data_IF_855747175232
#
_entry.id   IF_855747175232
#
_cell.length_a   1.000
_cell.length_b   1.000
_cell.length_c   1.000
_cell.angle_alpha   90.00
_cell.angle_beta   90.00
_cell.angle_gamma   90.00
#
_symmetry.space_group_name_H-M   'P 1'
#
loop_
_entity.id
_entity.type
_entity.pdbx_description
1 polymer ?
2 non-polymer ?
3 non-polymer ?
4 non-polymer ?
5 water ?
#
# COMPACT_ATOMS: atom_id res chain seq x y z
N UNK A 3 -5.69 -23.66 10.70
CA UNK A 3 -5.03 -24.59 9.74
C UNK A 3 -4.86 -23.97 8.35
N UNK A 4 -5.87 -23.24 7.85
CA UNK A 4 -5.84 -22.80 6.47
C UNK A 4 -6.66 -21.54 6.20
N UNK A 5 -6.13 -20.63 5.39
CA UNK A 5 -6.91 -19.46 5.00
C UNK A 5 -6.99 -19.46 3.49
N UNK A 6 -8.19 -19.26 2.97
CA UNK A 6 -8.44 -19.28 1.55
C UNK A 6 -8.54 -17.85 1.06
N UNK A 7 -7.73 -17.50 0.05
CA UNK A 7 -7.74 -16.14 -0.49
C UNK A 7 -8.02 -16.09 -2.00
N UNK A 8 -8.48 -14.91 -2.39
CA UNK A 8 -8.66 -14.56 -3.79
C UNK A 8 -7.73 -13.38 -4.02
N UNK A 9 -6.91 -13.46 -5.06
CA UNK A 9 -5.94 -12.40 -5.34
C UNK A 9 -6.29 -11.68 -6.64
N UNK A 10 -6.53 -10.38 -6.57
CA UNK A 10 -6.83 -9.57 -7.72
C UNK A 10 -5.58 -8.75 -8.05
N UNK A 11 -4.96 -9.00 -9.21
CA UNK A 11 -3.75 -8.29 -9.61
C UNK A 11 -2.52 -9.09 -9.30
N UNK A 12 -1.74 -9.37 -10.35
CA UNK A 12 -0.53 -10.20 -10.28
C UNK A 12 0.64 -9.53 -11.02
N UNK A 13 0.84 -8.26 -10.69
CA UNK A 13 1.95 -7.48 -11.25
C UNK A 13 3.15 -7.52 -10.32
N UNK A 14 3.88 -6.41 -10.23
CA UNK A 14 5.08 -6.34 -9.39
C UNK A 14 4.80 -6.84 -7.98
N UNK A 15 3.70 -6.37 -7.42
CA UNK A 15 3.42 -6.72 -6.03
C UNK A 15 2.68 -8.07 -5.94
N UNK A 16 1.61 -8.22 -6.70
CA UNK A 16 0.82 -9.46 -6.67
C UNK A 16 1.57 -10.74 -7.04
N UNK A 17 2.47 -10.70 -8.02
CA UNK A 17 3.22 -11.93 -8.32
C UNK A 17 4.14 -12.27 -7.14
N UNK A 18 4.71 -11.26 -6.48
CA UNK A 18 5.53 -11.49 -5.28
C UNK A 18 4.69 -11.98 -4.11
N UNK A 19 3.43 -11.59 -4.07
CA UNK A 19 2.55 -12.11 -3.04
C UNK A 19 2.41 -13.64 -3.20
N UNK A 20 2.22 -14.09 -4.43
CA UNK A 20 2.18 -15.51 -4.72
C UNK A 20 3.51 -16.18 -4.36
N UNK A 21 4.62 -15.55 -4.71
CA UNK A 21 5.93 -16.15 -4.41
C UNK A 21 6.09 -16.36 -2.92
N UNK A 22 5.74 -15.34 -2.13
CA UNK A 22 5.87 -15.41 -0.67
C UNK A 22 4.95 -16.47 -0.09
N UNK A 23 3.71 -16.53 -0.58
CA UNK A 23 2.78 -17.55 -0.13
C UNK A 23 3.29 -18.94 -0.45
N UNK A 24 3.84 -19.10 -1.64
CA UNK A 24 4.32 -20.40 -2.06
C UNK A 24 5.52 -20.85 -1.19
N UNK A 25 6.42 -19.92 -0.90
CA UNK A 25 7.60 -20.22 -0.07
C UNK A 25 7.12 -20.53 1.32
N UNK A 26 6.13 -19.80 1.77
CA UNK A 26 5.58 -19.98 3.12
C UNK A 26 4.94 -21.33 3.30
N UNK A 27 4.11 -21.70 2.34
CA UNK A 27 3.46 -22.98 2.38
C UNK A 27 4.49 -24.11 2.42
N UNK A 28 5.62 -23.93 1.74
CA UNK A 28 6.64 -24.98 1.67
C UNK A 28 7.40 -25.19 2.99
N UNK A 29 7.39 -24.22 3.88
CA UNK A 29 8.00 -24.35 5.20
C UNK A 29 7.08 -25.12 6.11
N UNK A 30 5.79 -24.77 6.03
CA UNK A 30 4.68 -25.47 6.73
C UNK A 30 4.90 -25.79 8.22
N UNK A 33 0.38 -20.99 8.90
CA UNK A 33 -0.66 -21.97 8.59
C UNK A 33 -0.43 -22.52 7.14
N UNK A 34 -1.50 -22.75 6.39
CA UNK A 34 -1.41 -22.89 4.95
C UNK A 34 -2.26 -21.72 4.41
N UNK A 35 -1.75 -21.05 3.39
CA UNK A 35 -2.54 -20.06 2.66
C UNK A 35 -2.87 -20.71 1.31
N UNK A 36 -4.15 -20.91 1.05
CA UNK A 36 -4.63 -21.56 -0.16
C UNK A 36 -5.23 -20.50 -1.07
N UNK A 37 -4.70 -20.41 -2.27
CA UNK A 37 -5.16 -19.42 -3.26
C UNK A 37 -6.22 -20.12 -4.09
N UNK A 38 -7.45 -19.64 -4.01
CA UNK A 38 -8.56 -20.25 -4.72
C UNK A 38 -9.09 -19.39 -5.87
N UNK A 39 -8.50 -18.23 -6.08
CA UNK A 39 -8.85 -17.39 -7.22
C UNK A 39 -7.73 -16.40 -7.47
N UNK A 40 -7.41 -16.15 -8.72
CA UNK A 40 -6.32 -15.21 -9.04
C UNK A 40 -6.57 -14.57 -10.38
N UNK A 41 -6.34 -13.27 -10.49
CA UNK A 41 -6.45 -12.53 -11.77
C UNK A 41 -5.30 -11.53 -12.14
N UNK A 42 -5.25 -11.22 -13.47
CA UNK A 42 -4.58 -10.08 -13.99
C UNK A 42 -5.67 -9.36 -14.84
N UNK A 43 -5.29 -8.39 -15.66
CA UNK A 43 -6.31 -7.58 -16.33
C UNK A 43 -7.07 -8.36 -17.38
N UNK A 44 -6.46 -9.41 -17.91
CA UNK A 44 -7.07 -10.16 -19.01
C UNK A 44 -7.53 -11.57 -18.73
N UNK A 45 -6.95 -12.23 -17.73
CA UNK A 45 -7.22 -13.67 -17.46
C UNK A 45 -7.37 -13.99 -15.98
N UNK A 46 -7.85 -15.20 -15.70
CA UNK A 46 -7.96 -15.64 -14.30
C UNK A 46 -7.90 -17.15 -14.19
N UNK A 47 -7.69 -17.58 -12.96
CA UNK A 47 -7.76 -18.99 -12.58
C UNK A 47 -8.61 -19.06 -11.33
N UNK A 48 -9.39 -20.11 -11.21
CA UNK A 48 -10.30 -20.29 -10.07
C UNK A 48 -10.40 -21.77 -9.82
N UNK A 49 -10.46 -22.19 -8.56
CA UNK A 49 -10.52 -23.61 -8.25
C UNK A 49 -10.07 -23.91 -6.85
N UNK A 50 -10.34 -25.13 -6.37
CA UNK A 50 -10.00 -25.54 -5.00
C UNK A 50 -8.48 -25.70 -4.82
N UNK A 51 -7.86 -26.54 -5.66
CA UNK A 51 -6.41 -26.82 -5.55
C UNK A 51 -5.60 -26.14 -6.70
N UNK A 52 -5.44 -24.83 -6.61
CA UNK A 52 -4.72 -24.08 -7.65
C UNK A 52 -3.24 -24.26 -7.38
N UNK A 53 -2.47 -24.44 -8.46
CA UNK A 53 -1.03 -24.68 -8.35
C UNK A 53 -0.28 -23.37 -8.52
N UNK A 54 0.12 -22.77 -7.40
CA UNK A 54 0.69 -21.43 -7.37
C UNK A 54 1.97 -21.31 -8.15
N UNK A 55 2.89 -22.25 -7.95
CA UNK A 55 4.17 -22.14 -8.67
C UNK A 55 3.93 -22.27 -10.16
N UNK A 56 2.95 -23.07 -10.54
CA UNK A 56 2.62 -23.18 -11.94
C UNK A 56 2.04 -21.88 -12.48
N UNK A 57 1.22 -21.20 -11.69
CA UNK A 57 0.67 -19.92 -12.09
C UNK A 57 1.78 -18.86 -12.17
N UNK A 58 2.70 -18.86 -11.21
CA UNK A 58 3.82 -17.94 -11.26
C UNK A 58 4.64 -18.15 -12.56
N UNK A 59 4.93 -19.41 -12.86
CA UNK A 59 5.71 -19.74 -14.03
C UNK A 59 5.01 -19.29 -15.31
N UNK A 60 3.70 -19.54 -15.42
CA UNK A 60 2.93 -19.16 -16.59
C UNK A 60 2.85 -17.64 -16.77
N UNK A 61 2.67 -16.91 -15.69
CA UNK A 61 2.66 -15.45 -15.74
C UNK A 61 4.02 -14.88 -16.15
N UNK A 62 5.08 -15.35 -15.52
CA UNK A 62 6.45 -14.96 -15.89
C UNK A 62 6.80 -15.20 -17.34
N UNK A 63 6.45 -16.39 -17.82
CA UNK A 63 6.84 -16.76 -19.16
C UNK A 63 6.00 -16.17 -20.27
N UNK A 64 4.70 -16.04 -20.03
CA UNK A 64 3.77 -15.65 -21.07
C UNK A 64 3.11 -14.32 -20.88
N UNK A 65 3.24 -13.75 -19.68
CA UNK A 65 2.63 -12.47 -19.35
C UNK A 65 1.16 -12.57 -18.99
N UNK A 66 0.63 -13.79 -18.89
CA UNK A 66 -0.78 -14.00 -18.53
C UNK A 66 -0.95 -15.08 -17.47
N UNK A 67 -1.98 -14.93 -16.66
CA UNK A 67 -2.27 -15.89 -15.61
C UNK A 67 -2.78 -17.17 -16.20
N UNK A 68 -3.61 -17.04 -17.21
CA UNK A 68 -4.18 -18.19 -17.87
C UNK A 68 -4.67 -17.79 -19.23
N UNK A 69 -5.28 -18.74 -19.93
CA UNK A 69 -5.82 -18.47 -21.24
C UNK A 69 -7.33 -18.50 -21.14
N UNK A 70 -7.82 -18.00 -20.02
CA UNK A 70 -9.24 -17.95 -19.65
C UNK A 70 -9.66 -16.51 -19.28
N UNK A 71 -10.37 -15.87 -20.22
CA UNK A 71 -10.75 -14.46 -20.16
C UNK A 71 -11.44 -14.03 -18.87
N UNK A 72 -10.95 -12.94 -18.29
CA UNK A 72 -11.48 -12.33 -17.08
C UNK A 72 -12.39 -11.15 -17.37
N UNK A 73 -13.62 -11.18 -16.89
CA UNK A 73 -14.56 -10.07 -17.12
C UNK A 73 -14.69 -9.11 -15.93
N UNK A 74 -14.47 -9.60 -14.72
CA UNK A 74 -14.56 -8.79 -13.52
C UNK A 74 -14.53 -9.71 -12.32
N UNK A 75 -14.57 -9.13 -11.11
CA UNK A 75 -14.54 -9.85 -9.84
C UNK A 75 -15.56 -10.96 -9.72
N UNK A 76 -16.70 -10.80 -10.36
CA UNK A 76 -17.73 -11.81 -10.35
C UNK A 76 -17.17 -13.17 -10.77
N UNK A 77 -16.25 -13.19 -11.72
CA UNK A 77 -15.63 -14.44 -12.18
C UNK A 77 -14.94 -15.25 -11.06
N UNK A 78 -14.59 -14.59 -9.95
CA UNK A 78 -13.84 -15.21 -8.88
C UNK A 78 -14.70 -15.59 -7.68
N UNK A 79 -15.97 -15.29 -7.70
CA UNK A 79 -16.80 -15.51 -6.53
C UNK A 79 -17.43 -16.92 -6.49
N UNK A 80 -17.00 -17.80 -7.39
CA UNK A 80 -17.46 -19.19 -7.37
C UNK A 80 -16.86 -20.08 -6.31
N UNK A 81 -15.75 -19.65 -5.71
CA UNK A 81 -15.12 -20.45 -4.68
C UNK A 81 -15.27 -19.75 -3.36
N UNK A 82 -15.51 -20.56 -2.34
CA UNK A 82 -15.53 -20.10 -0.97
C UNK A 82 -14.13 -19.64 -0.60
N UNK A 83 -14.03 -18.44 -0.03
CA UNK A 83 -12.76 -17.83 0.39
C UNK A 83 -13.02 -17.04 1.67
N UNK A 84 -11.95 -16.77 2.41
CA UNK A 84 -12.04 -15.98 3.63
C UNK A 84 -11.65 -14.51 3.41
N UNK A 85 -10.89 -14.27 2.35
CA UNK A 85 -10.24 -12.98 2.17
C UNK A 85 -9.97 -12.65 0.72
N UNK A 86 -10.21 -11.39 0.35
CA UNK A 86 -9.87 -10.86 -0.96
C UNK A 86 -8.65 -9.96 -0.81
N UNK A 87 -7.68 -10.12 -1.71
CA UNK A 87 -6.48 -9.31 -1.71
C UNK A 87 -6.47 -8.46 -2.99
N UNK A 88 -6.38 -7.15 -2.80
CA UNK A 88 -6.36 -6.19 -3.90
C UNK A 88 -4.97 -5.67 -4.18
N UNK A 89 -4.36 -6.19 -5.24
CA UNK A 89 -3.11 -5.68 -5.72
C UNK A 89 -3.27 -5.06 -7.13
N UNK A 90 -4.45 -4.50 -7.38
CA UNK A 90 -4.74 -3.84 -8.68
C UNK A 90 -4.27 -2.39 -8.59
N UNK A 91 -4.06 -1.72 -9.75
CA UNK A 91 -3.64 -0.33 -9.74
C UNK A 91 -4.73 0.61 -9.30
N UNK A 92 -4.33 1.81 -8.88
CA UNK A 92 -5.26 2.85 -8.49
C UNK A 92 -6.14 3.29 -9.62
N UNK A 93 -7.44 3.32 -9.37
CA UNK A 93 -8.40 4.01 -10.25
C UNK A 93 -8.39 5.49 -9.92
N UNK A 94 -9.00 6.31 -10.77
CA UNK A 94 -8.96 7.77 -10.56
C UNK A 94 -9.84 8.24 -9.37
N UNK A 95 -10.90 7.49 -9.08
CA UNK A 95 -11.95 7.91 -8.14
C UNK A 95 -12.26 6.92 -7.02
N UNK A 96 -11.62 5.75 -7.01
CA UNK A 96 -11.85 4.78 -5.94
C UNK A 96 -13.12 3.97 -6.00
N UNK A 97 -13.95 4.19 -7.03
CA UNK A 97 -15.27 3.56 -7.10
C UNK A 97 -15.16 2.07 -7.41
N UNK A 98 -14.23 1.70 -8.30
CA UNK A 98 -14.00 0.31 -8.65
C UNK A 98 -13.58 -0.51 -7.41
N UNK A 99 -12.71 0.09 -6.59
CA UNK A 99 -12.20 -0.55 -5.40
C UNK A 99 -13.29 -0.68 -4.34
N UNK A 100 -14.04 0.40 -4.12
CA UNK A 100 -15.18 0.33 -3.23
C UNK A 100 -16.13 -0.80 -3.63
N UNK A 101 -16.44 -0.91 -4.91
CA UNK A 101 -17.32 -1.92 -5.40
C UNK A 101 -16.77 -3.31 -5.13
N UNK A 102 -15.48 -3.47 -5.36
CA UNK A 102 -14.84 -4.73 -5.10
C UNK A 102 -14.91 -5.12 -3.64
N UNK A 103 -14.58 -4.22 -2.73
CA UNK A 103 -14.54 -4.51 -1.31
C UNK A 103 -15.95 -4.78 -0.81
N UNK A 104 -16.92 -4.01 -1.31
CA UNK A 104 -18.31 -4.22 -0.93
C UNK A 104 -18.76 -5.62 -1.36
N UNK A 105 -18.47 -5.99 -2.61
CA UNK A 105 -18.79 -7.33 -3.08
C UNK A 105 -18.14 -8.40 -2.18
N UNK A 106 -16.86 -8.21 -1.88
CA UNK A 106 -16.14 -9.13 -1.00
C UNK A 106 -16.82 -9.25 0.37
N UNK A 107 -17.08 -8.11 1.01
CA UNK A 107 -17.69 -8.08 2.34
C UNK A 107 -19.02 -8.78 2.36
N UNK A 108 -19.83 -8.51 1.34
CA UNK A 108 -21.15 -9.09 1.26
C UNK A 108 -21.06 -10.58 0.99
N UNK A 109 -19.95 -11.02 0.42
CA UNK A 109 -19.75 -12.43 0.14
C UNK A 109 -19.13 -13.17 1.31
N UNK A 110 -19.00 -12.52 2.47
CA UNK A 110 -18.44 -13.19 3.63
C UNK A 110 -16.92 -13.14 3.77
N UNK A 111 -16.29 -12.20 3.08
CA UNK A 111 -14.87 -12.12 3.09
C UNK A 111 -14.36 -10.87 3.75
N UNK A 112 -13.15 -10.97 4.34
CA UNK A 112 -12.44 -9.74 4.74
C UNK A 112 -11.59 -9.31 3.58
N UNK A 113 -10.96 -8.13 3.69
CA UNK A 113 -10.12 -7.62 2.64
C UNK A 113 -8.76 -7.19 3.11
N UNK A 114 -7.76 -7.47 2.27
CA UNK A 114 -6.42 -6.92 2.42
C UNK A 114 -6.09 -6.15 1.15
N UNK A 115 -5.62 -4.90 1.29
CA UNK A 115 -5.31 -4.15 0.10
C UNK A 115 -3.95 -3.47 0.16
N UNK A 116 -3.30 -3.46 -1.00
CA UNK A 116 -2.13 -2.61 -1.32
C UNK A 116 -2.52 -1.38 -2.12
N UNK A 117 -3.72 -1.42 -2.69
CA UNK A 117 -4.23 -0.34 -3.52
C UNK A 117 -4.74 0.80 -2.61
N UNK A 118 -4.28 2.03 -2.87
CA UNK A 118 -4.56 3.19 -2.04
C UNK A 118 -5.78 3.99 -2.45
N UNK A 119 -6.28 3.76 -3.67
CA UNK A 119 -7.31 4.68 -4.22
C UNK A 119 -8.69 4.52 -3.60
N UNK A 120 -9.11 3.30 -3.33
CA UNK A 120 -10.39 3.08 -2.67
C UNK A 120 -10.44 3.78 -1.34
N UNK A 121 -9.45 3.52 -0.47
CA UNK A 121 -9.42 4.14 0.84
C UNK A 121 -9.20 5.63 0.80
N UNK A 122 -8.47 6.12 -0.19
CA UNK A 122 -8.19 7.56 -0.28
C UNK A 122 -9.40 8.40 -0.75
N UNK A 123 -10.31 7.76 -1.48
CA UNK A 123 -11.46 8.40 -2.07
C UNK A 123 -12.80 8.05 -1.43
N UNK A 124 -12.91 6.82 -0.93
CA UNK A 124 -14.18 6.25 -0.50
C UNK A 124 -14.11 5.60 0.90
N UNK A 125 -13.35 6.21 1.80
CA UNK A 125 -13.15 5.68 3.15
C UNK A 125 -14.48 5.45 3.82
N UNK A 126 -15.35 6.45 3.76
CA UNK A 126 -16.64 6.37 4.42
C UNK A 126 -17.48 5.18 3.95
N UNK A 127 -17.67 5.07 2.64
CA UNK A 127 -18.49 4.02 2.10
C UNK A 127 -17.85 2.66 2.31
N UNK A 128 -16.54 2.59 2.15
CA UNK A 128 -15.87 1.32 2.42
C UNK A 128 -16.02 0.91 3.88
N UNK A 129 -15.86 1.83 4.84
CA UNK A 129 -15.96 1.40 6.27
C UNK A 129 -17.37 1.09 6.67
N UNK A 130 -18.32 1.78 6.06
CA UNK A 130 -19.72 1.51 6.28
C UNK A 130 -20.08 0.10 5.83
N UNK A 131 -19.62 -0.29 4.65
CA UNK A 131 -19.93 -1.62 4.16
C UNK A 131 -19.23 -2.66 5.04
N UNK A 132 -18.00 -2.38 5.47
CA UNK A 132 -17.29 -3.29 6.38
C UNK A 132 -18.11 -3.48 7.68
N UNK A 133 -18.50 -2.35 8.27
CA UNK A 133 -19.32 -2.36 9.48
C UNK A 133 -20.60 -3.16 9.29
N UNK A 134 -21.36 -2.82 8.26
CA UNK A 134 -22.66 -3.43 8.03
C UNK A 134 -22.57 -4.93 7.85
N UNK A 135 -21.45 -5.39 7.34
CA UNK A 135 -21.29 -6.81 7.07
C UNK A 135 -20.45 -7.49 8.12
N UNK A 136 -20.03 -6.75 9.14
CA UNK A 136 -19.15 -7.29 10.20
C UNK A 136 -17.84 -7.90 9.67
N UNK A 137 -17.19 -7.16 8.78
CA UNK A 137 -15.93 -7.63 8.21
C UNK A 137 -14.89 -6.59 8.48
N UNK A 138 -13.65 -6.94 8.11
CA UNK A 138 -12.48 -6.09 8.31
C UNK A 138 -11.73 -5.85 7.04
N UNK A 139 -10.97 -4.75 7.02
CA UNK A 139 -10.05 -4.45 5.99
C UNK A 139 -8.72 -4.04 6.58
N UNK A 140 -7.63 -4.61 6.04
CA UNK A 140 -6.29 -4.19 6.41
C UNK A 140 -5.57 -3.68 5.17
N UNK A 141 -4.62 -2.78 5.42
CA UNK A 141 -4.01 -1.94 4.39
C UNK A 141 -2.56 -1.54 4.67
N UNK A 142 -1.82 -2.45 5.27
CA UNK A 142 -0.41 -2.20 5.54
C UNK A 142 0.37 -1.67 4.35
N UNK A 143 0.25 -2.33 3.22
CA UNK A 143 1.00 -1.97 2.02
C UNK A 143 0.62 -0.65 1.38
N UNK A 144 -0.50 -0.04 1.77
CA UNK A 144 -0.95 1.21 1.17
C UNK A 144 -0.13 2.44 1.59
N UNK A 145 0.62 2.38 2.71
CA UNK A 145 1.50 3.51 3.07
C UNK A 145 2.90 2.97 3.40
N UNK A 146 3.90 3.41 2.65
CA UNK A 146 5.28 2.94 2.87
C UNK A 146 5.34 1.44 2.70
N UNK A 147 5.05 1.00 1.50
CA UNK A 147 5.11 -0.41 1.11
C UNK A 147 5.54 -1.41 2.17
N UNK A 148 6.83 -1.62 2.27
CA UNK A 148 7.36 -2.65 3.12
C UNK A 148 7.75 -2.23 4.53
N UNK A 149 7.56 -0.98 4.89
CA UNK A 149 7.91 -0.56 6.25
C UNK A 149 6.72 -0.82 7.16
N UNK A 150 6.90 -1.57 8.25
CA UNK A 150 5.78 -1.75 9.19
C UNK A 150 5.29 -0.44 9.77
N UNK A 151 3.98 -0.19 9.63
CA UNK A 151 3.40 1.06 9.99
C UNK A 151 2.07 0.78 10.69
N UNK A 152 1.07 0.26 9.96
CA UNK A 152 -0.24 0.09 10.62
C UNK A 152 -0.19 -1.03 11.63
N UNK A 153 0.62 -2.04 11.40
CA UNK A 153 0.77 -3.14 12.36
C UNK A 153 1.44 -2.61 13.66
N UNK A 154 2.31 -1.61 13.49
CA UNK A 154 2.99 -0.94 14.63
C UNK A 154 1.97 -0.12 15.42
N UNK A 155 1.19 0.64 14.69
CA UNK A 155 0.15 1.48 15.30
C UNK A 155 -0.90 0.61 15.96
N UNK A 156 -1.23 -0.55 15.37
CA UNK A 156 -2.24 -1.45 15.94
C UNK A 156 -1.76 -2.27 17.13
N UNK A 157 -0.52 -2.73 17.13
CA UNK A 157 -0.10 -3.69 18.16
C UNK A 157 1.13 -3.36 18.98
N UNK A 158 1.80 -2.25 18.69
CA UNK A 158 3.04 -1.88 19.40
C UNK A 158 2.90 -0.66 20.31
N UNK A 159 1.93 0.21 20.07
CA UNK A 159 1.74 1.42 20.90
C UNK A 159 0.29 1.61 21.35
N UNK A 160 -0.33 0.51 21.77
CA UNK A 160 -1.72 0.53 22.23
C UNK A 160 -2.05 1.55 23.33
N UNK A 161 -1.15 1.78 24.30
CA UNK A 161 -1.50 2.73 25.34
C UNK A 161 -1.54 4.21 24.93
N UNK A 162 -1.01 4.54 23.76
CA UNK A 162 -0.79 5.94 23.41
C UNK A 162 -1.83 6.62 22.55
N UNK A 163 -1.92 7.93 22.74
CA UNK A 163 -2.43 8.79 21.68
C UNK A 163 -1.23 9.19 20.79
N UNK A 164 -1.41 9.14 19.48
CA UNK A 164 -0.44 9.61 18.51
C UNK A 164 -0.68 11.08 18.30
N UNK A 165 0.34 11.86 18.54
CA UNK A 165 0.27 13.32 18.39
C UNK A 165 0.64 13.73 16.97
N UNK A 166 1.64 13.07 16.40
CA UNK A 166 2.06 13.39 15.04
C UNK A 166 2.78 12.28 14.32
N UNK A 167 2.58 12.26 13.01
CA UNK A 167 3.29 11.41 12.09
C UNK A 167 4.03 12.27 11.06
N UNK A 168 5.29 11.91 10.80
CA UNK A 168 6.04 12.52 9.72
C UNK A 168 6.90 11.46 9.04
N UNK A 169 6.81 11.34 7.71
CA UNK A 169 7.61 10.33 7.05
C UNK A 169 7.86 10.54 5.60
N UNK A 170 8.86 9.82 5.10
CA UNK A 170 9.12 9.66 3.67
C UNK A 170 8.44 8.37 3.29
N UNK A 171 7.23 8.47 2.73
CA UNK A 171 6.39 7.30 2.50
C UNK A 171 6.03 7.07 1.04
N UNK A 172 6.33 8.01 0.15
CA UNK A 172 6.03 7.87 -1.30
C UNK A 172 7.40 7.77 -1.96
N UNK A 173 7.70 6.59 -2.49
CA UNK A 173 9.02 6.26 -3.02
C UNK A 173 9.43 7.07 -4.24
N UNK A 174 8.75 6.82 -5.35
CA UNK A 174 9.18 7.34 -6.66
C UNK A 174 9.43 8.86 -6.66
N UNK A 175 8.52 9.65 -6.07
CA UNK A 175 8.72 11.12 -6.04
C UNK A 175 9.99 11.46 -5.28
N UNK A 176 10.27 10.72 -4.22
CA UNK A 176 11.45 11.01 -3.43
C UNK A 176 12.75 10.59 -4.15
N UNK A 177 12.69 9.45 -4.81
CA UNK A 177 13.80 8.92 -5.58
C UNK A 177 14.09 9.90 -6.69
N UNK A 178 13.03 10.40 -7.32
CA UNK A 178 13.18 11.39 -8.43
C UNK A 178 13.85 12.65 -7.95
N UNK A 179 13.32 13.24 -6.88
CA UNK A 179 13.90 14.46 -6.31
C UNK A 179 15.36 14.25 -5.93
N UNK A 180 15.66 13.16 -5.23
CA UNK A 180 17.04 12.93 -4.80
C UNK A 180 18.03 12.74 -5.95
N UNK A 181 17.60 11.99 -6.96
CA UNK A 181 18.42 11.72 -8.10
C UNK A 181 18.55 12.92 -9.02
N UNK A 182 17.47 13.66 -9.21
CA UNK A 182 17.58 14.89 -9.97
C UNK A 182 18.48 15.93 -9.26
N UNK A 183 18.49 15.91 -7.92
CA UNK A 183 19.40 16.79 -7.18
C UNK A 183 20.84 16.43 -7.57
N UNK A 184 21.10 15.16 -7.92
CA UNK A 184 22.44 14.73 -8.37
C UNK A 184 22.65 14.97 -9.87
N UNK A 185 21.73 15.67 -10.50
CA UNK A 185 21.85 16.01 -11.90
C UNK A 185 21.40 14.98 -12.93
N UNK A 186 20.60 13.99 -12.53
CA UNK A 186 20.12 13.01 -13.49
C UNK A 186 18.84 13.51 -14.17
N UNK A 187 18.63 13.08 -15.42
CA UNK A 187 17.41 13.41 -16.14
C UNK A 187 16.24 12.65 -15.57
N UNK A 188 15.05 13.19 -15.77
CA UNK A 188 13.84 12.54 -15.34
C UNK A 188 13.70 11.16 -15.96
N UNK A 189 14.00 11.08 -17.26
CA UNK A 189 13.88 9.80 -17.95
C UNK A 189 14.75 8.77 -17.27
N UNK A 190 16.00 9.10 -16.99
CA UNK A 190 16.89 8.10 -16.39
C UNK A 190 16.41 7.60 -15.03
N UNK A 191 15.94 8.52 -14.21
CA UNK A 191 15.48 8.19 -12.90
C UNK A 191 14.19 7.37 -13.01
N UNK A 192 13.24 7.84 -13.81
CA UNK A 192 11.99 7.07 -14.00
C UNK A 192 12.30 5.64 -14.49
N UNK A 193 13.29 5.51 -15.36
CA UNK A 193 13.72 4.19 -15.89
C UNK A 193 14.19 3.33 -14.70
N UNK A 194 15.03 3.88 -13.83
CA UNK A 194 15.46 3.16 -12.66
C UNK A 194 14.31 2.81 -11.72
N UNK A 195 13.38 3.73 -11.48
CA UNK A 195 12.21 3.43 -10.62
C UNK A 195 11.37 2.25 -11.15
N UNK A 196 11.17 2.22 -12.47
CA UNK A 196 10.45 1.14 -13.13
C UNK A 196 11.22 -0.16 -12.98
N UNK A 197 12.54 -0.11 -13.19
CA UNK A 197 13.39 -1.29 -12.99
C UNK A 197 13.31 -1.81 -11.56
N UNK A 198 13.33 -0.92 -10.57
CA UNK A 198 13.14 -1.33 -9.19
C UNK A 198 11.73 -1.86 -8.90
N UNK A 199 10.76 -1.39 -9.67
CA UNK A 199 9.39 -1.84 -9.51
C UNK A 199 8.56 -0.98 -8.60
N UNK A 200 9.03 0.23 -8.29
CA UNK A 200 8.37 1.12 -7.34
C UNK A 200 7.44 2.16 -7.99
N UNK A 201 7.52 2.40 -9.28
CA UNK A 201 6.69 3.41 -9.93
C UNK A 201 5.26 2.93 -10.02
N UNK A 202 4.31 3.86 -9.91
CA UNK A 202 2.91 3.57 -10.05
C UNK A 202 2.61 3.20 -11.48
N UNK A 203 1.56 2.39 -11.66
CA UNK A 203 1.06 1.97 -12.95
C UNK A 203 0.78 3.18 -13.83
N UNK A 204 0.38 4.28 -13.19
CA UNK A 204 0.31 5.60 -13.86
C UNK A 204 1.35 6.44 -13.16
N UNK A 205 2.55 6.50 -13.74
CA UNK A 205 3.66 7.23 -13.07
C UNK A 205 3.42 8.72 -12.82
N UNK A 206 2.47 9.32 -13.56
CA UNK A 206 2.11 10.72 -13.28
C UNK A 206 1.53 10.88 -11.87
N UNK A 207 0.91 9.81 -11.35
CA UNK A 207 0.42 9.80 -9.95
C UNK A 207 1.57 10.02 -8.96
N UNK A 208 2.75 9.51 -9.29
CA UNK A 208 3.95 9.73 -8.46
C UNK A 208 4.43 11.18 -8.59
N UNK A 209 4.62 11.62 -9.82
CA UNK A 209 5.26 12.92 -10.10
C UNK A 209 4.38 14.08 -9.68
N UNK A 210 3.08 13.93 -9.69
CA UNK A 210 2.28 15.07 -9.26
C UNK A 210 1.98 15.03 -7.77
N UNK A 211 2.53 14.03 -7.07
CA UNK A 211 2.37 13.95 -5.61
C UNK A 211 1.06 13.31 -5.16
N UNK A 212 0.28 12.80 -6.10
CA UNK A 212 -1.00 12.15 -5.80
C UNK A 212 -0.82 10.85 -5.00
N UNK A 213 0.23 10.09 -5.29
CA UNK A 213 0.52 8.88 -4.48
C UNK A 213 0.69 9.30 -3.03
N UNK A 214 1.51 10.31 -2.78
CA UNK A 214 1.68 10.77 -1.40
C UNK A 214 0.36 11.25 -0.78
N UNK A 215 -0.45 11.95 -1.59
CA UNK A 215 -1.71 12.48 -1.12
C UNK A 215 -2.63 11.37 -0.66
N UNK A 216 -2.73 10.29 -1.43
CA UNK A 216 -3.58 9.17 -1.08
C UNK A 216 -3.13 8.58 0.24
N UNK A 217 -1.82 8.45 0.40
CA UNK A 217 -1.28 7.88 1.63
C UNK A 217 -1.64 8.78 2.80
N UNK A 218 -1.65 10.10 2.58
CA UNK A 218 -1.90 11.01 3.67
C UNK A 218 -3.33 10.92 4.17
N UNK A 219 -4.26 10.60 3.28
CA UNK A 219 -5.69 10.42 3.63
C UNK A 219 -5.83 9.20 4.52
N UNK A 220 -5.23 8.12 4.09
CA UNK A 220 -5.28 6.86 4.83
C UNK A 220 -4.69 7.07 6.23
N UNK A 221 -3.55 7.77 6.29
CA UNK A 221 -2.89 8.05 7.57
C UNK A 221 -3.74 8.90 8.50
N UNK A 222 -4.22 10.04 8.02
CA UNK A 222 -5.01 10.93 8.88
C UNK A 222 -6.30 10.22 9.32
N UNK A 223 -6.97 9.50 8.41
CA UNK A 223 -8.22 8.78 8.78
C UNK A 223 -7.94 7.65 9.78
N UNK A 224 -6.89 6.87 9.53
CA UNK A 224 -6.49 5.85 10.48
C UNK A 224 -6.15 6.41 11.89
N UNK A 225 -5.28 7.40 11.97
CA UNK A 225 -4.78 7.87 13.23
C UNK A 225 -5.80 8.71 13.94
N UNK A 226 -6.44 9.65 13.23
CA UNK A 226 -7.36 10.58 13.93
C UNK A 226 -8.84 10.29 13.78
N UNK A 227 -9.20 9.22 13.08
CA UNK A 227 -10.59 8.82 13.03
C UNK A 227 -11.46 9.69 12.15
N UNK A 228 -10.87 10.41 11.22
CA UNK A 228 -11.61 11.23 10.31
C UNK A 228 -12.01 10.40 9.08
N UNK A 229 -12.80 11.01 8.19
CA UNK A 229 -13.18 10.36 6.96
C UNK A 229 -12.88 11.33 5.81
N UNK A 230 -11.66 11.86 5.80
CA UNK A 230 -11.24 12.77 4.77
C UNK A 230 -11.12 12.02 3.43
N UNK A 231 -11.16 12.80 2.35
CA UNK A 231 -10.86 12.35 1.00
C UNK A 231 -9.68 13.19 0.50
N UNK A 232 -9.32 13.01 -0.77
CA UNK A 232 -8.24 13.81 -1.39
C UNK A 232 -8.55 15.29 -1.38
N UNK A 233 -9.84 15.65 -1.36
CA UNK A 233 -10.26 17.04 -1.32
C UNK A 233 -9.87 17.74 -0.03
N UNK A 234 -9.45 16.98 0.98
CA UNK A 234 -9.21 17.53 2.30
C UNK A 234 -7.77 17.59 2.72
N UNK A 235 -6.86 17.23 1.82
CA UNK A 235 -5.44 17.18 2.13
C UNK A 235 -4.69 18.08 1.19
N UNK A 236 -3.48 18.49 1.57
CA UNK A 236 -2.63 19.37 0.74
C UNK A 236 -1.46 18.53 0.21
N UNK A 237 -1.11 18.71 -1.05
CA UNK A 237 0.01 18.00 -1.62
C UNK A 237 0.67 18.76 -2.76
N UNK A 238 1.90 18.38 -3.07
CA UNK A 238 2.68 19.02 -4.11
C UNK A 238 3.39 17.94 -4.93
N UNK A 239 3.72 18.25 -6.17
CA UNK A 239 4.43 17.30 -7.04
C UNK A 239 5.80 17.84 -7.27
N UNK A 240 6.50 17.26 -8.24
CA UNK A 240 7.81 17.73 -8.63
C UNK A 240 7.61 18.93 -9.56
N UNK A 241 8.51 19.91 -9.52
CA UNK A 241 8.41 21.04 -10.41
C UNK A 241 9.77 21.29 -11.03
N UNK A 242 9.92 22.41 -11.71
CA UNK A 242 11.14 22.65 -12.49
C UNK A 242 12.30 23.22 -11.66
N UNK A 243 12.19 23.20 -10.34
CA UNK A 243 13.23 23.77 -9.54
C UNK A 243 14.56 22.97 -9.58
N UNK A 244 15.61 23.58 -9.09
CA UNK A 244 16.83 22.85 -8.89
C UNK A 244 16.74 22.32 -7.46
N UNK A 245 16.70 21.00 -7.28
CA UNK A 245 16.57 20.45 -5.94
C UNK A 245 17.88 20.41 -5.16
N UNK A 246 17.80 20.60 -3.85
CA UNK A 246 18.91 20.45 -2.94
C UNK A 246 19.09 19.01 -2.48
N UNK A 247 20.31 18.67 -2.04
CA UNK A 247 20.65 17.32 -1.59
C UNK A 247 19.81 16.89 -0.39
N UNK A 248 19.35 17.86 0.40
CA UNK A 248 18.54 17.57 1.58
C UNK A 248 17.01 17.75 1.41
N UNK A 249 16.55 17.88 0.16
CA UNK A 249 15.13 17.99 -0.12
C UNK A 249 14.49 16.60 -0.20
N UNK A 250 13.36 16.47 0.47
CA UNK A 250 12.54 15.28 0.51
C UNK A 250 11.07 15.69 0.47
N UNK A 251 10.25 14.81 -0.12
CA UNK A 251 8.81 14.96 -0.10
C UNK A 251 8.31 14.26 1.17
N UNK A 252 7.98 15.07 2.16
CA UNK A 252 7.59 14.58 3.47
C UNK A 252 6.09 14.69 3.65
N UNK A 253 5.50 13.61 4.14
CA UNK A 253 4.08 13.53 4.44
C UNK A 253 3.91 13.63 5.95
N UNK A 254 3.14 14.64 6.36
CA UNK A 254 2.83 14.90 7.79
C UNK A 254 1.32 14.87 8.11
N UNK A 255 1.01 14.32 9.28
CA UNK A 255 -0.34 14.24 9.79
C UNK A 255 -0.26 14.63 11.24
N UNK A 256 -1.09 15.58 11.61
CA UNK A 256 -1.07 16.18 12.94
C UNK A 256 -2.33 17.00 13.13
N UNK A 257 -2.54 17.56 14.32
CA UNK A 257 -3.73 18.37 14.60
C UNK A 257 -3.33 19.86 14.71
N UNK A 258 -4.03 20.72 13.97
CA UNK A 258 -3.82 22.16 13.97
C UNK A 258 -5.11 22.79 14.35
N UNK A 259 -5.10 23.52 15.47
CA UNK A 259 -6.30 24.19 15.97
C UNK A 259 -7.48 23.22 15.99
N UNK A 260 -7.30 22.14 16.76
CA UNK A 260 -8.33 21.12 16.98
C UNK A 260 -8.78 20.33 15.72
N UNK A 261 -8.25 20.66 14.54
CA UNK A 261 -8.56 19.95 13.30
C UNK A 261 -7.37 19.11 12.82
N UNK A 262 -7.57 17.79 12.54
CA UNK A 262 -6.47 17.03 11.93
C UNK A 262 -6.14 17.53 10.55
N UNK A 263 -4.84 17.56 10.23
CA UNK A 263 -4.38 18.02 8.93
C UNK A 263 -3.45 16.98 8.32
N UNK A 264 -3.49 16.91 6.99
CA UNK A 264 -2.65 15.98 6.22
C UNK A 264 -1.98 16.79 5.14
N UNK A 265 -0.66 16.83 5.16
CA UNK A 265 0.10 17.64 4.22
C UNK A 265 1.37 16.96 3.70
N UNK A 266 1.52 16.88 2.38
CA UNK A 266 2.75 16.35 1.75
C UNK A 266 3.47 17.52 1.05
N UNK A 267 4.73 17.73 1.35
CA UNK A 267 5.40 18.92 0.84
C UNK A 267 6.89 18.68 0.71
N UNK A 268 7.55 19.45 -0.14
CA UNK A 268 8.98 19.31 -0.29
C UNK A 268 9.66 20.13 0.81
N UNK A 269 10.50 19.50 1.61
CA UNK A 269 11.17 20.14 2.72
C UNK A 269 12.68 19.89 2.65
N UNK A 270 13.46 20.91 2.99
CA UNK A 270 14.91 20.75 3.13
C UNK A 270 15.19 20.37 4.56
N UNK A 271 15.56 19.11 4.77
CA UNK A 271 15.72 18.58 6.11
C UNK A 271 17.05 18.93 6.74
N UNK A 272 17.01 19.09 8.06
CA UNK A 272 18.16 19.26 8.89
C UNK A 272 18.94 17.97 8.96
N UNK A 273 20.25 18.11 9.11
CA UNK A 273 21.17 17.00 9.15
C UNK A 273 20.82 15.99 10.21
N UNK A 274 20.36 16.45 11.36
CA UNK A 274 20.04 15.56 12.47
C UNK A 274 18.59 15.03 12.49
N UNK A 275 17.83 15.30 11.45
CA UNK A 275 16.47 14.79 11.33
C UNK A 275 16.52 13.28 11.13
N UNK A 276 15.68 12.49 11.80
CA UNK A 276 15.71 11.03 11.58
C UNK A 276 15.49 10.68 10.12
N UNK A 277 14.70 11.47 9.45
CA UNK A 277 14.33 11.15 8.08
C UNK A 277 15.51 11.22 7.14
N UNK A 278 16.54 11.97 7.54
CA UNK A 278 17.76 12.02 6.75
C UNK A 278 18.58 10.75 6.92
N UNK A 279 18.22 9.85 7.84
CA UNK A 279 18.95 8.59 7.96
C UNK A 279 18.46 7.59 6.91
N UNK A 280 17.34 7.89 6.26
CA UNK A 280 16.75 6.96 5.31
C UNK A 280 17.51 6.98 3.99
N UNK A 281 17.93 5.79 3.58
CA UNK A 281 18.76 5.62 2.39
C UNK A 281 17.97 5.80 1.11
N UNK A 282 18.71 5.92 0.02
CA UNK A 282 18.17 6.17 -1.32
C UNK A 282 17.05 5.23 -1.70
N UNK A 283 17.16 3.97 -1.30
CA UNK A 283 16.16 2.95 -1.69
C UNK A 283 15.15 2.63 -0.61
N UNK A 284 15.16 3.39 0.48
CA UNK A 284 14.29 3.07 1.59
C UNK A 284 13.20 4.09 1.84
N UNK A 285 12.33 3.75 2.80
CA UNK A 285 11.28 4.63 3.29
C UNK A 285 11.28 4.60 4.82
N UNK A 286 10.56 5.50 5.45
CA UNK A 286 10.52 5.50 6.91
C UNK A 286 9.74 6.67 7.45
N UNK A 287 9.53 6.65 8.76
CA UNK A 287 8.75 7.64 9.44
C UNK A 287 9.07 7.75 10.94
N UNK A 288 8.42 8.72 11.57
CA UNK A 288 8.57 8.96 12.98
C UNK A 288 7.17 9.18 13.54
N UNK A 289 6.81 8.50 14.63
CA UNK A 289 5.56 8.81 15.29
C UNK A 289 5.84 9.30 16.70
N UNK A 290 5.31 10.48 16.99
CA UNK A 290 5.32 11.06 18.34
C UNK A 290 4.08 10.58 19.09
N UNK A 291 4.27 10.00 20.28
CA UNK A 291 3.19 9.42 21.10
C UNK A 291 3.23 9.94 22.49
N UNK A 292 2.11 9.84 23.20
CA UNK A 292 2.09 10.37 24.53
C UNK A 292 2.49 9.33 25.61
N UNK A 293 2.53 8.03 25.28
CA UNK A 293 2.90 6.98 26.26
C UNK A 293 3.99 5.98 25.83
N UNK A 294 4.47 6.08 24.60
CA UNK A 294 5.50 5.18 24.08
C UNK A 294 6.66 5.94 23.43
N UNK A 295 6.80 7.21 23.80
CA UNK A 295 7.86 8.06 23.26
C UNK A 295 7.70 8.43 21.80
N UNK A 296 8.84 8.71 21.16
CA UNK A 296 8.86 8.99 19.74
C UNK A 296 9.63 7.87 19.09
N UNK A 297 8.92 7.19 18.21
CA UNK A 297 9.41 5.98 17.58
C UNK A 297 9.72 6.21 16.12
N UNK A 298 10.89 5.71 15.70
CA UNK A 298 11.35 5.82 14.33
C UNK A 298 11.40 4.44 13.68
N UNK A 299 10.96 4.36 12.43
CA UNK A 299 10.88 3.06 11.73
C UNK A 299 11.24 3.32 10.29
N UNK A 300 12.11 2.50 9.75
CA UNK A 300 12.51 2.63 8.35
C UNK A 300 12.93 1.27 7.79
N UNK A 301 13.27 1.24 6.51
CA UNK A 301 13.90 0.05 5.96
C UNK A 301 15.04 0.43 5.03
N UNK A 302 15.71 -0.59 4.53
CA UNK A 302 16.87 -0.38 3.70
C UNK A 302 16.50 -0.36 2.22
N UNK A 303 15.62 -1.26 1.81
CA UNK A 303 15.27 -1.35 0.41
C UNK A 303 13.78 -1.62 0.35
N UNK A 304 13.00 -0.65 -0.07
CA UNK A 304 11.57 -0.83 -0.12
C UNK A 304 11.14 -1.04 -1.56
N UNK A 305 10.83 -2.28 -1.88
CA UNK A 305 10.45 -2.66 -3.24
C UNK A 305 9.17 -3.43 -3.22
N UNK A 306 8.72 -3.87 -4.40
CA UNK A 306 7.48 -4.66 -4.49
C UNK A 306 7.54 -6.00 -3.75
N UNK A 307 8.73 -6.57 -3.57
CA UNK A 307 8.84 -7.81 -2.80
C UNK A 307 8.50 -7.57 -1.31
N UNK A 308 9.06 -6.51 -0.74
CA UNK A 308 8.81 -6.10 0.64
C UNK A 308 7.40 -5.64 0.84
N UNK A 309 6.84 -4.98 -0.15
CA UNK A 309 5.44 -4.61 -0.10
C UNK A 309 4.59 -5.87 -0.06
N UNK A 310 4.92 -6.85 -0.90
CA UNK A 310 4.21 -8.16 -0.88
C UNK A 310 4.28 -8.84 0.51
N UNK A 311 5.39 -8.66 1.20
CA UNK A 311 5.54 -9.23 2.52
C UNK A 311 4.60 -8.56 3.50
N UNK A 312 4.36 -7.27 3.31
CA UNK A 312 3.39 -6.51 4.12
C UNK A 312 1.98 -7.00 3.88
N UNK A 313 1.64 -7.23 2.61
CA UNK A 313 0.36 -7.84 2.26
C UNK A 313 0.18 -9.20 2.95
N UNK A 314 1.22 -10.04 2.94
CA UNK A 314 1.07 -11.39 3.50
C UNK A 314 1.02 -11.32 5.03
N UNK A 315 1.70 -10.33 5.62
CA UNK A 315 1.55 -10.11 7.07
C UNK A 315 0.10 -9.80 7.40
N UNK A 316 -0.53 -8.93 6.59
CA UNK A 316 -1.95 -8.62 6.78
C UNK A 316 -2.82 -9.88 6.67
N UNK A 317 -2.54 -10.72 5.69
CA UNK A 317 -3.29 -12.00 5.53
C UNK A 317 -3.18 -12.86 6.81
N UNK A 318 -1.98 -12.93 7.36
CA UNK A 318 -1.72 -13.75 8.54
C UNK A 318 -2.35 -13.11 9.77
N UNK A 319 -2.33 -11.78 9.87
CA UNK A 319 -3.01 -11.13 11.00
C UNK A 319 -4.51 -11.43 10.95
N UNK A 320 -5.10 -11.41 9.75
CA UNK A 320 -6.53 -11.68 9.63
C UNK A 320 -6.89 -13.16 9.84
N UNK A 321 -5.91 -14.04 9.65
CA UNK A 321 -6.15 -15.46 9.87
C UNK A 321 -6.50 -15.74 11.32
N UNK A 322 -6.00 -14.90 12.24
CA UNK A 322 -6.23 -15.10 13.67
C UNK A 322 -7.57 -14.52 14.16
N UNK A 323 -8.33 -13.83 13.31
CA UNK A 323 -9.65 -13.31 13.73
C UNK A 323 -10.60 -14.49 14.00
X LIG B 1 3.50 -0.10 5.42
X LIG C 1 1.24 -3.46 -11.66
X LIG C 1 2.60 -4.02 -11.81
X LIG C 1 0.78 -2.53 -12.73
X LIG C 1 0.15 -4.64 -11.56
X LIG C 1 -1.24 -4.47 -11.53
X LIG C 1 -1.95 -5.82 -11.69
X LIG C 1 -3.34 -5.66 -11.77
X LIG C 1 -1.58 -6.49 -13.02
X LIG C 1 -1.72 -7.90 -12.92
X LIG C 1 -2.59 -5.95 -13.97
X LIG C 1 -2.83 -6.74 -15.09
X LIG C 1 -3.81 -6.00 -13.07
X LIG C 1 -4.87 -5.06 -13.43
X LIG C 1 -4.83 -3.84 -14.03
X LIG C 1 -6.11 -3.36 -14.08
X LIG C 1 -6.93 -4.27 -13.53
X LIG C 1 -8.30 -4.27 -13.36
X LIG C 1 -8.99 -3.13 -13.49
X LIG C 1 -8.82 -5.35 -12.76
X LIG C 1 -8.07 -6.44 -12.36
X LIG C 1 -6.70 -6.46 -12.51
X LIG C 1 -6.18 -5.35 -13.10
X LIG C 1 1.11 -2.72 -10.24
X LIG C 1 1.99 -3.02 -8.92
X LIG C 1 3.30 -2.31 -9.05
X LIG C 1 1.96 -4.49 -8.69
X LIG C 1 1.16 -2.24 -7.76
X LIG C 1 -0.08 -2.85 -7.41
X LIG C 1 -0.75 -2.02 -6.32
X LIG C 1 0.11 -1.99 -5.21
X LIG C 1 -0.96 -0.57 -6.70
X LIG C 1 -2.26 -0.08 -6.33
X LIG C 1 0.16 0.17 -5.99
X LIG C 1 -0.16 1.50 -5.70
X LIG C 1 0.32 -0.67 -4.75
X LIG C 1 1.62 -0.51 -4.10
X LIG C 1 2.75 -0.77 -4.82
X LIG C 1 4.02 -0.47 -4.32
X LIG C 1 5.21 -0.92 -5.08
X LIG C 1 6.29 -1.31 -4.34
X LIG C 1 5.20 -1.06 -6.40
X LIG C 1 4.22 -0.18 -2.84
X LIG C 1 2.91 0.05 -2.15
X LIG C 1 1.69 -0.14 -2.78
X LIG C 1 -1.66 -7.23 -16.08
X LIG C 1 -2.50 -7.82 -17.19
X LIG C 1 -0.62 -8.16 -15.37
X LIG C 1 -0.98 -5.97 -16.49
X LIG D 1 9.80 -5.45 -11.07
X LIG D 1 10.83 -5.73 -10.12
X LIG D 1 10.42 -4.86 -12.33
X LIG D 1 9.86 -5.52 -13.47
X LIG E 1 17.10 5.55 -19.44
X LIG E 1 16.89 6.94 -19.70
X LIG E 1 18.15 4.98 -20.39
X LIG E 1 17.86 5.36 -21.74
X LIG F 1 13.76 7.99 -0.48
X LIG F 1 15.00 7.63 0.14
X LIG F 1 13.70 7.53 -1.94
X LIG F 1 13.04 6.25 -2.03
X LIG G 1 -6.41 -1.82 10.48
X LIG G 1 -5.05 -1.43 10.66
X LIG G 1 -7.30 -1.16 11.54
X LIG G 1 -6.66 -0.94 12.82
X LIG H 1 -16.10 -5.39 12.01
X LIG H 1 -16.93 -4.80 10.99
X LIG H 1 -16.87 -5.45 13.32
X LIG H 1 -17.33 -6.79 13.51
X LIG I 1 -4.86 8.97 18.59
X LIG I 1 -4.61 10.33 18.12
X LIG I 1 -3.88 7.92 18.06
X LIG I 1 -4.39 6.98 17.04
#
# INVERSE_FOLDING_TARGET
GXKEIRIILMGTGNVGLNVLRIIDASNRRRSAFSIKVVGVSDSRSYASGRNLDISSIISNKEKTGRISDRAFSGPEDLMGEAADLLVDCTPASRDGVREYSLYRMAFESGMNVVTANKSGLANKWHDIMDSANQNSKYIRYEATVAGGVPLFSVLDYSILPSKVKRFRGIVSSTINYVIRNMANGRSLRDVVDDAIKKGIAESNPQDDLNGLDAARKSVILVNHIFGTEYTLNDVEYSGVDERSYNANDRLVTEVYVDDRRPVAVSRIISLNKDDFLMSIGMDGLGYQIETDSNGTVNVSDIYDGPYETAGAVVNDILLLSKVQK
NA NA
NDP PA O1A O2A O5B C5B C4B O4B C3B O3B C2B O2B C1B N9A C8A N7A C5A C6A N6A N1A C2A N3A C4A O3 PN O1N O2N O5D C5D C4D O4D C3D O3D C2D O2D C1D N1N C2N C3N C7N O7N N7N C4N C5N C6N P2B O1X O2X O3X
EDO C1 O1 C2 O2
EDO C1 O1 C2 O2
EDO C1 O1 C2 O2
EDO C1 O1 C2 O2
EDO C1 O1 C2 O2
EDO C1 O1 C2 O2
#
